data_IF_759535192369
#
_entry.id   IF_759535192369
#
_cell.length_a   1.000
_cell.length_b   1.000
_cell.length_c   1.000
_cell.angle_alpha   90.00
_cell.angle_beta   90.00
_cell.angle_gamma   90.00
#
_symmetry.space_group_name_H-M   'P 1'
#
loop_
_entity.id
_entity.type
_entity.pdbx_description
1 polymer ?
#
# COMPACT_ATOMS: atom_id res chain seq x y z
N UNK A 1 1.89 22.53 13.32
CA UNK A 1 1.01 21.27 14.03
C UNK A 1 -0.25 20.75 12.59
N UNK A 2 -1.18 21.80 12.02
CA UNK A 2 -1.84 21.24 11.11
C UNK A 2 -0.55 20.61 9.57
N UNK A 3 -0.23 21.41 9.18
CA UNK A 3 0.99 21.30 8.27
C UNK A 3 1.46 20.01 8.26
N UNK A 4 2.91 19.22 9.65
CA UNK A 4 3.10 18.73 9.87
C UNK A 4 2.20 16.95 10.23
N UNK A 5 0.62 17.21 10.42
CA UNK A 5 -0.43 16.14 10.22
C UNK A 5 -0.73 15.71 8.64
N UNK A 6 -0.68 16.99 8.22
CA UNK A 6 -1.26 16.59 6.63
C UNK A 6 0.43 15.65 5.64
N UNK A 7 1.22 16.64 6.25
CA UNK A 7 2.87 15.50 5.70
C UNK A 7 2.92 14.30 6.22
N UNK A 8 2.59 14.09 6.94
CA UNK A 8 2.67 13.04 7.52
C UNK A 8 1.26 12.14 6.84
N UNK A 9 0.52 12.25 6.80
CA UNK A 9 -0.60 11.47 6.22
C UNK A 9 -0.01 11.49 4.94
N UNK A 10 0.13 12.01 4.24
CA UNK A 10 0.55 11.80 2.43
C UNK A 10 1.78 11.07 2.46
N UNK A 11 2.54 11.05 3.65
CA UNK A 11 3.98 10.09 3.26
C UNK A 11 3.35 8.35 3.54
N UNK A 12 1.95 8.93 4.65
CA UNK A 12 1.18 7.45 4.35
C UNK A 12 0.74 6.69 3.53
N UNK A 13 -0.13 7.72 2.46
CA UNK A 13 -0.58 7.10 1.50
C UNK A 13 -0.19 7.38 0.72
N UNK A 14 1.29 7.74 0.41
CA UNK A 14 2.59 7.86 -0.14
C UNK A 14 3.41 6.03 -0.20
N UNK A 15 3.43 5.41 0.83
CA UNK A 15 3.84 4.31 1.15
C UNK A 15 2.84 3.05 0.83
N UNK A 16 1.20 3.48 0.91
CA UNK A 16 0.91 3.07 0.93
C UNK A 16 0.29 2.24 -0.90
N UNK A 17 0.35 3.40 -1.71
CA UNK A 17 -0.11 3.31 -3.46
C UNK A 17 1.47 2.85 -3.85
N UNK A 18 2.83 3.22 -3.57
CA UNK A 18 3.93 2.54 -3.83
C UNK A 18 3.80 1.28 -3.69
N UNK A 19 3.46 0.57 -2.65
CA UNK A 19 3.47 -0.85 -2.25
C UNK A 19 2.21 -1.61 -2.76
N UNK A 20 1.21 -0.90 -2.98
CA UNK A 20 0.14 -1.76 -3.86
C UNK A 20 0.47 -1.54 -5.74
N UNK A 21 1.23 -0.40 -6.02
CA UNK A 21 1.66 -0.43 -7.04
C UNK A 21 2.72 -1.70 -7.28
N UNK A 22 3.99 -1.70 -7.23
CA UNK A 22 4.86 -2.81 -7.12
C UNK A 22 4.20 -4.23 -7.22
N UNK A 23 2.97 -4.78 -5.78
CA UNK A 23 2.60 -5.42 -6.22
C UNK A 23 1.83 -6.21 -7.47
N UNK A 24 1.05 -4.84 -7.99
CA UNK A 24 0.10 -4.93 -9.51
C UNK A 24 0.98 -4.92 -10.61
N UNK A 25 1.75 -4.50 -10.44
CA UNK A 25 2.68 -4.18 -11.66
C UNK A 25 3.48 -5.46 -12.06
N UNK A 26 4.09 -5.72 -10.85
CA UNK A 26 5.11 -6.68 -10.80
C UNK A 26 4.61 -8.16 -10.77
N UNK A 27 3.15 -8.43 -10.62
CA UNK A 27 2.61 -9.86 -10.81
C UNK A 27 2.21 -10.62 -11.73
N UNK A 28 2.28 -9.84 -12.77
CA UNK A 28 2.40 -10.31 -14.51
C UNK A 28 3.99 -11.04 -14.41
N UNK A 29 5.02 -10.44 -14.08
CA UNK A 29 6.11 -10.53 -14.69
C UNK A 29 6.42 -11.94 -13.49
N UNK A 30 6.25 -11.85 -12.15
CA UNK A 30 6.92 -12.72 -11.49
C UNK A 30 5.82 -13.91 -11.45
N UNK A 31 4.33 -14.30 -11.84
CA UNK A 31 3.56 -14.67 -12.05
C UNK A 31 4.29 -15.92 -13.36
N UNK A 32 4.60 -15.25 -14.21
CA UNK A 32 4.84 -16.03 -15.39
C UNK A 32 6.28 -16.40 -15.51
N UNK A 33 7.05 -15.87 -14.47
CA UNK A 33 8.52 -16.18 -14.25
C UNK A 33 8.41 -17.62 -13.20
N UNK A 34 7.94 -17.63 -12.22
CA UNK A 34 8.06 -18.46 -10.83
C UNK A 34 7.20 -19.27 -11.27
N UNK A 35 5.93 -19.41 -11.63
CA UNK A 35 5.23 -20.41 -11.73
C UNK A 35 4.38 -20.91 -12.95
N UNK A 36 5.02 -20.45 -14.04
CA UNK A 36 4.85 -20.15 -15.39
C UNK A 36 3.14 -20.09 -15.95
N UNK A 37 2.41 -19.06 -15.30
CA UNK A 37 0.97 -18.32 -15.53
C UNK A 37 0.91 -18.25 -16.82
N UNK A 38 -0.43 -18.88 -17.04
CA UNK A 38 -0.71 -17.81 -18.14
C UNK A 38 -1.54 -16.33 -18.24
N UNK A 39 -1.45 -15.59 -19.48
CA UNK A 39 -1.64 -14.25 -18.85
C UNK A 39 -3.87 -14.32 -18.65
N UNK A 40 -4.05 -15.13 -19.03
CA UNK A 40 -5.08 -15.73 -18.47
C UNK A 40 -5.30 -15.91 -17.33
N UNK A 41 -4.56 -16.48 -16.77
CA UNK A 41 -4.61 -17.16 -14.82
C UNK A 41 -4.33 -15.71 -14.38
N UNK A 42 -3.66 -15.17 -14.92
CA UNK A 42 -3.21 -13.73 -14.31
C UNK A 42 -4.13 -12.84 -13.69
N UNK A 43 -4.68 -12.43 -15.44
CA UNK A 43 -6.08 -11.75 -15.42
C UNK A 43 -6.79 -11.94 -14.68
N UNK A 44 -7.28 -13.57 -13.86
CA UNK A 44 -8.32 -13.41 -13.34
C UNK A 44 -8.24 -13.37 -12.16
N UNK A 45 -6.65 -13.81 -11.66
CA UNK A 45 -6.29 -13.54 -10.47
C UNK A 45 -6.15 -11.94 -9.97
N UNK A 46 -6.02 -10.86 -10.95
CA UNK A 46 -5.98 -9.42 -10.35
C UNK A 46 -7.22 -9.24 -10.57
N UNK A 47 -8.15 -9.55 -11.38
CA UNK A 47 -9.32 -9.41 -11.10
C UNK A 47 -10.44 -10.04 -9.83
N UNK A 48 -9.81 -10.92 -9.51
CA UNK A 48 -10.46 -11.50 -8.19
C UNK A 48 -9.93 -11.07 -7.07
N UNK A 49 -8.66 -10.11 -7.07
CA UNK A 49 -7.60 -9.64 -5.96
C UNK A 49 -8.38 -8.05 -6.21
N UNK A 50 -9.11 -7.53 -6.98
CA UNK A 50 -9.48 -6.31 -7.04
C UNK A 50 -11.04 -6.47 -7.30
N UNK A 51 -11.24 -6.98 -6.81
CA UNK A 51 -12.88 -7.58 -6.52
C UNK A 51 -12.90 -7.54 -5.05
N UNK A 52 -12.21 -7.28 -4.20
CA UNK A 52 -11.89 -7.55 -2.68
C UNK A 52 -11.91 -6.31 -2.01
N UNK A 53 -11.59 -5.19 -3.49
CA UNK A 53 -11.76 -3.40 -2.99
C UNK A 53 -12.98 -3.08 -2.54
N UNK A 54 -13.98 -3.68 -3.33
CA UNK A 54 -15.62 -3.50 -3.07
C UNK A 54 -16.10 -4.05 -1.52
N UNK A 55 -15.92 -5.09 -1.54
CA UNK A 55 -16.32 -5.50 0.18
C UNK A 55 -15.55 -4.76 1.28
N UNK A 56 -14.41 -4.89 1.02
CA UNK A 56 -13.14 -4.23 2.29
C UNK A 56 -13.41 -2.61 2.28
N UNK A 57 -14.37 -1.91 0.98
CA UNK A 57 -14.88 -0.38 1.77
C UNK A 57 -16.04 -0.29 2.58
N UNK A 58 -16.70 -1.60 2.18
CA UNK A 58 -17.98 -1.32 2.85
C UNK A 58 -17.49 -1.36 4.07
N UNK A 59 -17.18 -2.50 4.55
CA UNK A 59 -16.66 -3.10 5.87
C UNK A 59 -16.21 -1.92 6.94
N UNK A 60 -15.07 -0.86 6.10
CA UNK A 60 -14.27 0.20 6.77
C UNK A 60 -15.35 1.07 6.86
N UNK A 61 -16.23 1.38 5.75
CA UNK A 61 -17.43 2.28 5.98
C UNK A 61 -18.65 2.07 7.01
N UNK A 62 -18.94 0.85 7.19
CA UNK A 62 -19.83 0.39 8.23
C UNK A 62 -19.23 0.00 9.57
N UNK A 63 -18.07 -0.56 9.60
CA UNK A 63 -18.13 -1.43 10.97
C UNK A 63 -16.69 -1.06 11.71
N UNK A 64 -16.06 -0.66 11.22
CA UNK A 64 -14.29 0.01 11.53
C UNK A 64 -14.35 1.23 11.89
N UNK A 65 -14.78 2.29 11.23
CA UNK A 65 -14.95 3.27 11.43
C UNK A 65 -15.99 4.12 12.53
N UNK A 66 -17.06 3.12 12.89
CA UNK A 66 -17.88 3.47 14.15
C UNK A 66 -17.53 2.77 15.64
N UNK A 67 -16.63 1.60 15.53
CA UNK A 67 -16.32 0.82 16.58
C UNK A 67 -15.32 0.83 17.04
N UNK A 68 -13.88 1.59 16.13
CA UNK A 68 -12.32 1.44 16.40
C UNK A 68 -12.43 2.98 16.27
N UNK A 69 -11.57 3.48 17.45
CA UNK A 69 -10.69 4.92 17.11
C UNK A 69 -9.75 5.09 15.61
N UNK A 70 -9.85 5.58 14.21
CA UNK A 70 -9.08 5.89 13.00
C UNK A 70 -7.63 5.28 13.58
N UNK A 71 -7.02 5.83 14.26
CA UNK A 71 -5.61 5.70 14.66
C UNK A 71 -4.88 4.76 14.81
N UNK A 72 -5.78 3.20 15.81
CA UNK A 72 -5.35 1.88 16.09
C UNK A 72 -5.75 1.55 14.93
N UNK A 73 -6.81 1.51 13.82
CA UNK A 73 -6.47 0.95 12.84
C UNK A 73 -5.95 1.61 11.48
N UNK A 74 -5.37 2.67 11.59
CA UNK A 74 -4.25 3.05 10.85
C UNK A 74 -2.93 2.46 11.18
N UNK A 75 -2.71 2.34 12.29
CA UNK A 75 -1.19 1.70 12.92
C UNK A 75 -1.23 0.07 12.53
N UNK A 76 -2.64 -0.77 12.52
CA UNK A 76 -2.58 -1.97 12.62
C UNK A 76 -2.78 -2.48 11.33
N UNK A 77 -3.58 -1.71 9.83
CA UNK A 77 -2.94 -1.92 8.46
C UNK A 77 -1.93 -1.73 8.18
N UNK A 78 -0.89 -0.96 8.87
CA UNK A 78 0.51 -0.54 8.44
C UNK A 78 0.98 -1.73 8.81
N UNK A 79 1.14 -2.21 10.10
CA UNK A 79 2.12 -3.98 10.61
C UNK A 79 1.22 -4.93 9.73
N UNK A 80 -0.21 -4.93 8.99
CA UNK A 80 -0.75 -6.03 8.17
C UNK A 80 0.27 -5.66 7.17
N UNK A 81 0.33 -4.58 6.69
CA UNK A 81 0.64 -4.84 5.39
C UNK A 81 2.46 -4.73 5.28
N UNK A 82 3.23 -4.90 6.35
CA UNK A 82 4.41 -4.87 6.81
C UNK A 82 4.21 -6.35 6.67
N UNK A 83 3.54 -7.40 7.08
CA UNK A 83 3.86 -8.88 7.63
C UNK A 83 3.28 -8.77 6.33
N UNK A 84 2.83 -8.93 5.24
CA UNK A 84 2.28 -8.96 4.09
C UNK A 84 3.00 -9.11 3.30
N UNK A 85 4.26 -8.15 3.54
CA UNK A 85 5.74 -7.92 2.86
C UNK A 85 6.37 -8.18 2.58
N UNK A 86 6.65 -9.04 4.38
CA UNK A 86 7.65 -9.97 4.61
C UNK A 86 7.19 -10.82 4.31
N UNK A 87 6.15 -11.85 4.14
CA UNK A 87 5.48 -12.93 3.98
C UNK A 87 5.89 -13.10 2.28
N UNK A 88 5.66 -12.13 1.16
CA UNK A 88 6.04 -12.51 0.36
C UNK A 88 7.46 -12.59 -0.41
N UNK A 89 8.66 -12.15 0.79
CA UNK A 89 9.81 -12.20 0.56
C UNK A 89 10.34 -14.22 -0.09
N UNK A 90 11.15 -14.40 -1.16
CA UNK A 90 11.29 -15.66 -1.36
C UNK A 90 12.50 -16.01 -0.78
N UNK A 91 12.19 -16.58 0.67
CA UNK A 91 12.93 -17.09 1.66
C UNK A 91 13.11 -18.53 1.53
N UNK A 92 12.11 -18.99 1.53
CA UNK A 92 12.10 -20.64 1.37
C UNK A 92 12.43 -20.93 0.23
N UNK A 93 12.87 -21.89 0.04
CA UNK A 93 13.28 -22.67 -1.37
C UNK A 93 12.11 -23.83 -1.24
N UNK A 94 11.40 -23.42 -2.48
CA UNK A 94 10.92 -23.27 -3.21
C UNK A 94 9.64 -22.47 -3.04
N UNK A 95 9.62 -20.94 -3.70
CA UNK A 95 8.69 -20.13 -3.95
C UNK A 95 7.51 -20.77 -3.91
N UNK A 96 6.22 -20.59 -3.45
CA UNK A 96 4.79 -21.25 -3.61
C UNK A 96 4.18 -20.19 -3.95
N UNK A 97 2.88 -20.74 -4.63
CA UNK A 97 1.68 -20.20 -5.21
C UNK A 97 1.14 -19.88 -4.15
N UNK A 98 0.36 -20.87 -2.91
CA UNK A 98 -0.18 -20.34 -2.09
C UNK A 98 0.46 -18.99 -1.06
N UNK A 99 1.94 -19.07 -1.13
CA UNK A 99 2.62 -18.02 -0.41
C UNK A 99 2.44 -16.67 -1.32
N UNK A 100 2.51 -16.77 -2.45
CA UNK A 100 2.52 -15.57 -3.02
C UNK A 100 1.02 -14.94 -3.13
N UNK A 101 0.01 -15.80 -3.37
CA UNK A 101 -1.51 -15.58 -3.47
C UNK A 101 -1.63 -15.23 -2.20
N UNK A 102 -1.53 -15.67 -1.04
CA UNK A 102 -1.69 -15.24 0.42
C UNK A 102 -1.18 -13.97 0.83
N UNK A 103 -0.13 -13.83 0.20
CA UNK A 103 0.71 -12.57 0.79
C UNK A 103 0.36 -11.19 -0.15
N UNK A 104 -0.09 -11.88 -1.07
CA UNK A 104 -0.84 -10.37 -1.69
C UNK A 104 -1.65 -10.07 -1.60
N UNK A 105 -2.89 -11.12 -0.98
CA UNK A 105 -3.87 -10.97 -0.30
C UNK A 105 -4.27 -10.35 1.19
N UNK A 106 -3.22 -10.21 1.47
CA UNK A 106 -3.09 -9.92 2.91
C UNK A 106 -2.89 -8.76 2.53
N UNK A 107 -1.83 -8.11 2.07
CA UNK A 107 -1.08 -6.78 1.85
C UNK A 107 -1.84 -5.93 1.08
N UNK A 108 -2.77 -6.49 -0.25
CA UNK A 108 -3.62 -5.67 -0.67
C UNK A 108 -4.92 -5.56 0.00
N UNK A 109 -5.40 -6.19 0.63
CA UNK A 109 -6.53 -5.82 1.52
C UNK A 109 -6.49 -5.02 2.52
N UNK A 110 -5.23 -5.14 3.45
CA UNK A 110 -4.94 -4.55 4.39
C UNK A 110 -4.53 -3.04 4.07
N UNK A 111 -4.12 -2.77 3.16
CA UNK A 111 -3.25 -2.07 2.21
C UNK A 111 -5.06 -0.78 2.03
N UNK A 112 -6.16 -1.58 0.95
CA UNK A 112 -7.08 -0.72 1.16
C UNK A 112 -7.96 -0.28 2.38
N UNK A 113 -7.67 -1.11 3.53
CA UNK A 113 -8.15 -0.84 4.82
C UNK A 113 -7.49 0.92 5.27
N UNK A 114 -5.87 0.85 5.13
CA UNK A 114 -4.99 2.10 5.41
C UNK A 114 -5.34 3.26 4.35
N UNK A 115 -6.16 2.46 3.34
CA UNK A 115 -6.46 3.95 1.99
C UNK A 115 -7.73 4.37 2.74
N UNK A 116 -8.77 3.64 3.61
CA UNK A 116 -10.40 3.78 3.06
C UNK A 116 -10.07 4.98 4.59
N UNK A 117 -9.09 4.19 6.03
CA UNK A 117 -8.71 5.15 7.14
C UNK A 117 -7.93 6.46 6.71
N UNK A 118 -6.86 6.51 5.83
CA UNK A 118 -5.52 7.81 5.94
C UNK A 118 -6.63 8.68 5.44
N UNK A 119 -7.53 8.22 3.98
CA UNK A 119 -8.34 9.17 3.24
C UNK A 119 -9.53 10.11 4.27
N UNK A 120 -10.08 9.05 5.31
CA UNK A 120 -10.73 9.55 6.25
C UNK A 120 -10.21 10.86 6.98
N UNK A 121 -9.25 10.55 7.51
CA UNK A 121 -8.54 11.29 8.70
C UNK A 121 -7.47 12.13 7.83
N UNK A 122 -7.12 12.07 6.52
CA UNK A 122 -6.76 13.35 5.69
C UNK A 122 -7.67 14.56 5.69
N UNK A 123 -8.95 13.98 5.38
CA UNK A 123 -10.42 14.30 5.29
C UNK A 123 -10.71 15.54 6.51
N UNK A 124 -9.97 15.08 7.79
CA UNK A 124 -10.47 15.85 8.75
C UNK A 124 -9.09 17.17 9.34
N UNK A 125 -8.40 16.48 8.95
CA UNK A 125 -6.86 17.01 9.36
C UNK A 125 -6.84 18.73 8.03
N UNK A 126 -7.25 18.60 7.34
CA UNK A 126 -7.42 19.50 6.35
C UNK A 126 -8.23 20.96 6.33
N UNK A 127 -7.32 21.58 6.94
CA UNK A 127 -7.82 23.24 6.84
C UNK A 127 -8.74 23.58 5.83
N UNK A 128 -10.15 24.60 6.16
CA UNK A 128 -10.93 24.95 5.25
C UNK A 128 -10.44 26.29 4.62
N UNK A 129 -8.79 26.76 4.61
CA UNK A 129 -7.96 27.73 4.13
C UNK A 129 -7.45 26.90 2.77
N UNK A 130 -6.95 25.87 3.03
CA UNK A 130 -6.53 25.17 2.42
C UNK A 130 -7.12 24.28 0.52
N UNK A 131 -9.16 23.57 1.70
CA UNK A 131 -9.77 23.80 0.45
C UNK A 131 -10.25 24.73 -0.06
N UNK A 132 -9.80 26.19 -0.18
CA UNK A 132 -10.32 26.99 -0.56
C UNK A 132 -9.93 27.21 -2.37
N UNK A 133 -8.22 26.48 -1.95
CA UNK A 133 -7.53 26.69 -3.46
C UNK A 133 -7.57 25.52 -4.33
N UNK A 134 -6.57 25.90 -5.37
CA UNK A 134 -6.33 24.21 -6.20
C UNK A 134 -5.69 23.53 -5.87
N UNK A 135 -5.03 23.71 -4.85
CA UNK A 135 -4.35 22.55 -4.07
C UNK A 135 -5.39 22.49 -2.58
N UNK A 136 -6.58 21.59 -3.46
CA UNK A 136 -7.41 20.96 -2.62
C UNK A 136 -6.93 19.65 -2.35
N UNK A 137 -7.02 19.37 -0.79
CA UNK A 137 -7.03 17.70 -0.58
C UNK A 137 -6.98 16.68 -1.39
N UNK A 138 -8.03 16.27 -2.40
CA UNK A 138 -8.17 15.88 -3.43
C UNK A 138 -6.98 15.66 -4.13
N UNK A 139 -6.57 17.35 -4.73
CA UNK A 139 -5.31 17.30 -5.51
C UNK A 139 -3.95 16.89 -4.98
N UNK A 140 -3.85 17.26 -3.91
CA UNK A 140 -2.23 16.84 -2.94
C UNK A 140 -2.30 15.10 -2.76
N UNK A 141 -3.54 14.29 -2.46
CA UNK A 141 -3.59 13.04 -2.52
C UNK A 141 -3.48 12.20 -3.72
N UNK A 142 -4.29 13.16 -4.66
CA UNK A 142 -3.55 12.50 -5.96
C UNK A 142 -2.11 12.73 -6.85
N UNK A 143 -1.98 13.87 -6.28
CA UNK A 143 -0.18 14.00 -6.63
C UNK A 143 0.72 13.14 -6.01
N UNK A 144 0.34 12.69 -4.85
CA UNK A 144 1.38 12.19 -3.87
C UNK A 144 1.08 10.88 -3.92
N UNK A 145 -0.16 10.05 -4.38
CA UNK A 145 -0.25 8.84 -5.30
C UNK A 145 0.39 8.66 -6.81
N UNK A 146 0.39 9.24 -7.72
CA UNK A 146 1.14 9.54 -8.67
C UNK A 146 2.59 9.36 -8.76
N UNK A 147 2.56 10.78 -7.86
CA UNK A 147 4.45 9.90 -7.75
C UNK A 147 4.44 8.74 -6.85
N UNK A 148 4.30 8.47 -6.24
CA UNK A 148 3.92 6.71 -5.82
C UNK A 148 4.49 5.78 -6.64
N UNK A 149 3.09 5.53 -7.61
CA UNK A 149 3.14 4.93 -8.89
C UNK A 149 4.59 5.21 -9.56
N UNK A 150 4.96 6.43 -10.20
CA UNK A 150 5.87 6.62 -10.97
C UNK A 150 7.22 6.09 -10.41
N UNK A 151 7.17 6.24 -8.94
CA UNK A 151 8.23 6.09 -8.23
C UNK A 151 8.75 4.67 -8.47
N UNK A 152 7.73 3.40 -7.64
CA UNK A 152 7.36 2.50 -8.26
C UNK A 152 7.84 1.64 -9.43
N UNK A 153 7.32 2.02 -10.56
CA UNK A 153 7.43 1.67 -11.65
C UNK A 153 8.84 1.84 -11.84
N UNK A 154 9.44 2.93 -11.88
CA UNK A 154 10.77 2.92 -11.66
C UNK A 154 11.90 2.43 -11.08
N UNK A 155 11.45 1.86 -9.69
CA UNK A 155 12.09 1.09 -9.09
C UNK A 155 11.62 -0.55 -9.86
N UNK A 156 10.45 -0.56 -10.29
CA UNK A 156 10.32 -1.82 -11.05
C UNK A 156 11.08 -1.98 -12.19
N UNK A 157 11.43 -0.74 -13.03
CA UNK A 157 12.17 -0.56 -14.44
C UNK A 157 13.55 -1.18 -14.28
N UNK A 158 14.12 -0.16 -12.71
CA UNK A 158 15.18 -0.43 -12.58
C UNK A 158 15.90 -1.80 -12.25
N UNK A 159 14.99 -2.27 -11.37
CA UNK A 159 15.52 -3.91 -10.65
C UNK A 159 14.98 -4.90 -11.96
N UNK A 160 14.36 -4.57 -12.83
CA UNK A 160 14.35 -5.49 -14.31
C UNK A 160 15.95 -5.56 -14.94
N UNK A 161 16.38 -4.72 -14.91
CA UNK A 161 18.06 -4.38 -15.28
C UNK A 161 18.77 -5.33 -14.42
N UNK A 162 18.36 -5.89 -13.37
CA UNK A 162 19.60 -6.31 -12.45
C UNK A 162 19.14 -8.31 -12.48
N UNK A 163 18.16 -8.37 -13.27
CA UNK A 163 16.95 -9.62 -13.65
C UNK A 163 16.54 -10.12 -13.22
N UNK A 164 15.78 -10.90 -13.52
CA UNK A 164 14.12 -11.36 -13.46
C UNK A 164 14.12 -12.25 -12.25
N UNK A 165 15.44 -13.17 -11.92
CA UNK A 165 15.51 -13.80 -10.59
C UNK A 165 16.16 -12.85 -9.37
N UNK A 166 16.38 -11.80 -8.85
CA UNK A 166 16.26 -11.06 -8.51
C UNK A 166 15.46 -9.84 -7.97
N UNK A 167 14.44 -9.64 -8.98
CA UNK A 167 13.30 -8.58 -9.09
C UNK A 167 12.53 -8.28 -8.26
N UNK A 168 11.65 -9.52 -7.47
CA UNK A 168 10.76 -9.71 -6.65
C UNK A 168 11.91 -9.27 -5.37
N UNK A 169 13.17 -9.63 -4.69
CA UNK A 169 13.44 -9.70 -3.61
C UNK A 169 13.86 -7.97 -3.70
N UNK A 170 14.55 -7.46 -5.13
CA UNK A 170 15.03 -6.44 -5.53
C UNK A 170 14.18 -4.79 -5.25
N UNK A 171 12.51 -5.35 -5.66
CA UNK A 171 11.71 -4.16 -5.53
C UNK A 171 11.01 -4.32 -4.10
N UNK A 172 10.55 -5.42 -3.41
CA UNK A 172 10.08 -5.74 -1.71
C UNK A 172 11.40 -4.65 -0.81
N UNK A 173 12.48 -5.08 -0.74
CA UNK A 173 13.52 -4.39 0.13
C UNK A 173 13.15 -2.91 -0.24
N UNK A 174 13.29 -1.71 -1.18
CA UNK A 174 12.42 -0.39 -0.91
C UNK A 174 10.98 -0.54 -0.10
N UNK A 175 10.12 -1.20 -0.81
CA UNK A 175 8.70 -1.41 -0.01
C UNK A 175 8.68 -1.45 1.37
N UNK A 176 9.77 -2.32 2.05
CA UNK A 176 9.81 -2.55 3.36
C UNK A 176 10.71 -1.46 3.93
N UNK A 177 11.29 -0.95 3.36
CA UNK A 177 12.35 -0.17 4.10
C UNK A 177 11.04 1.19 4.20
N UNK A 178 9.95 1.55 3.40
CA UNK A 178 9.05 2.78 3.34
C UNK A 178 8.21 2.74 4.43
N UNK A 179 7.64 0.96 4.53
CA UNK A 179 6.68 1.07 5.18
C UNK A 179 7.02 0.72 6.59
N UNK A 180 8.61 0.08 7.07
CA UNK A 180 8.97 0.33 8.40
C UNK A 180 9.18 2.04 8.84
N UNK A 181 9.46 2.32 7.52
CA UNK A 181 9.38 4.53 8.21
C UNK A 181 8.48 5.20 8.37
N UNK A 182 7.42 4.51 7.72
CA UNK A 182 6.10 4.44 8.05
C UNK A 182 5.35 4.50 9.43
N UNK A 183 5.66 3.11 9.75
CA UNK A 183 5.31 2.38 11.10
C UNK A 183 6.42 3.23 12.46
N UNK A 184 7.35 3.62 12.04
CA UNK A 184 8.00 4.61 12.83
C UNK A 184 7.29 6.26 13.24
N UNK A 185 7.30 6.67 12.17
CA UNK A 185 6.58 7.92 11.74
C UNK A 185 5.51 7.90 12.63
N UNK A 186 4.48 7.07 12.18
CA UNK A 186 3.14 6.86 12.83
C UNK A 186 3.31 6.63 14.58
N UNK A 187 4.73 5.61 14.97
CA UNK A 187 4.56 5.80 16.55
C UNK A 187 4.94 6.61 17.05
N UNK A 188 6.09 7.89 16.32
CA UNK A 188 6.13 8.63 16.74
C UNK A 188 5.50 9.93 16.88
N UNK A 189 4.37 10.08 15.34
CA UNK A 189 3.61 10.95 15.26
C UNK A 189 2.18 10.54 15.95
N UNK A 190 1.91 9.20 17.12
CA UNK A 190 0.77 8.33 17.81
C UNK A 190 0.43 9.64 18.68
N UNK A 191 1.25 9.88 19.14
CA UNK A 191 0.70 10.78 21.04
C UNK A 191 0.25 12.34 20.14
N UNK A 192 0.89 12.44 19.26
CA UNK A 192 1.24 14.30 18.94
C UNK A 192 -0.38 14.08 18.00
N UNK A 193 -1.02 13.42 17.61
CA UNK A 193 -2.45 13.38 17.09
C UNK A 193 -3.65 14.09 17.85
N UNK A 194 -3.09 14.45 18.89
CA UNK A 194 -3.90 15.40 19.74
C UNK A 194 -3.09 16.67 19.98
#
# INVERSE_FOLDING_TARGET
MMLLRTRFQLFVYFMLKYAMEILLAESSVITTYYFIWSTSSVAIFLACLGLTVLPVNIIIGNYISNIFEERQVLLASEIIVCIGILLSFNIVTPYTVPQYVGSALVTFVAAEVLEGVNLSLLSRVMSSRLSRGTYNGGLLSTEAGTLARVIADGTITLSGYLGESKLLNATLLPSLFICISSIVATCFTYNSLY
#
